data_IF_243654557411
#
_entry.id   IF_243654557411
#
_cell.length_a   1.000
_cell.length_b   1.000
_cell.length_c   1.000
_cell.angle_alpha   90.00
_cell.angle_beta   90.00
_cell.angle_gamma   90.00
#
_symmetry.space_group_name_H-M   'P 1'
#
loop_
_entity.id
_entity.type
_entity.pdbx_description
1 polymer ?
#
# COMPACT_ATOMS: atom_id res chain seq x y z
N UNK A 1 4.14 4.99 32.39
CA UNK A 1 4.21 4.58 30.98
C UNK A 1 2.91 5.27 30.08
N UNK A 2 3.47 6.26 29.40
CA UNK A 2 2.38 6.24 28.07
C UNK A 2 2.09 4.84 27.72
N UNK A 3 1.01 4.15 27.14
CA UNK A 3 1.05 3.01 26.48
C UNK A 3 0.11 3.23 25.12
N UNK A 4 -0.44 3.98 24.88
CA UNK A 4 -1.05 5.14 24.13
C UNK A 4 -0.04 4.88 22.74
N UNK A 5 -0.47 3.78 21.62
CA UNK A 5 0.19 4.12 20.62
C UNK A 5 -0.56 5.54 19.85
N UNK A 6 0.14 6.01 19.14
CA UNK A 6 -0.47 7.11 17.90
C UNK A 6 0.04 7.20 16.74
N UNK A 7 -0.19 7.36 15.88
CA UNK A 7 -0.24 7.61 14.42
C UNK A 7 -0.76 9.02 13.66
N UNK A 8 0.10 8.65 12.40
CA UNK A 8 -0.58 9.81 11.28
C UNK A 8 -1.77 9.63 10.67
N UNK A 9 -2.71 9.76 10.30
CA UNK A 9 -3.68 9.68 9.34
C UNK A 9 -3.60 11.26 7.87
N UNK A 10 -3.02 10.84 7.21
CA UNK A 10 -2.58 11.67 6.23
C UNK A 10 -3.74 11.54 5.25
N UNK A 11 -5.14 12.37 4.79
CA UNK A 11 -5.49 12.63 3.84
C UNK A 11 -4.93 12.52 2.49
N UNK A 12 -5.71 12.83 1.25
CA UNK A 12 -5.12 12.72 0.00
C UNK A 12 -4.77 14.46 0.07
N UNK A 13 -5.45 15.42 0.27
CA UNK A 13 -4.92 17.13 0.58
C UNK A 13 -3.62 17.29 1.11
N UNK A 14 -3.82 16.48 2.62
CA UNK A 14 -2.11 16.40 3.59
C UNK A 14 -1.19 15.76 2.36
N UNK A 15 -1.38 14.90 1.60
CA UNK A 15 -0.49 13.95 0.99
C UNK A 15 0.20 14.66 -0.11
N UNK A 16 -1.16 16.08 -0.65
CA UNK A 16 -0.48 17.07 -1.50
C UNK A 16 0.30 18.10 -1.05
N UNK A 17 -0.08 19.14 0.28
CA UNK A 17 0.11 19.55 0.73
C UNK A 17 2.41 18.96 1.26
N UNK A 18 2.28 17.69 1.73
CA UNK A 18 3.69 16.89 1.86
C UNK A 18 4.49 16.36 0.76
N UNK A 19 3.68 17.25 -0.35
CA UNK A 19 5.02 17.39 -1.53
C UNK A 19 4.61 15.84 -2.68
N UNK A 20 3.66 15.35 -2.43
CA UNK A 20 3.71 13.87 -3.12
C UNK A 20 3.65 14.42 -4.85
N UNK A 21 3.30 15.77 -5.08
CA UNK A 21 3.50 15.77 -6.60
C UNK A 21 4.67 16.73 -7.32
N UNK A 22 5.69 16.61 -5.79
CA UNK A 22 6.82 17.27 -6.71
C UNK A 22 7.72 16.21 -7.36
N UNK A 23 8.06 16.31 -8.51
CA UNK A 23 8.48 15.60 -9.54
C UNK A 23 9.65 15.21 -9.41
N UNK A 24 10.62 16.17 -9.27
CA UNK A 24 11.95 16.17 -8.73
C UNK A 24 12.17 15.37 -7.64
N UNK A 25 11.67 15.17 -6.31
CA UNK A 25 11.72 14.78 -5.52
C UNK A 25 11.05 13.45 -6.05
N UNK A 26 10.05 13.08 -6.54
CA UNK A 26 9.92 11.75 -7.18
C UNK A 26 11.00 10.73 -7.88
N UNK A 27 11.34 11.74 -8.60
CA UNK A 27 13.16 11.38 -9.45
C UNK A 27 13.99 10.41 -8.36
N UNK A 28 14.37 11.68 -7.34
CA UNK A 28 14.83 11.65 -6.79
C UNK A 28 14.74 10.19 -5.65
N UNK A 29 13.89 10.07 -5.18
CA UNK A 29 13.02 9.11 -4.58
C UNK A 29 13.77 7.62 -5.40
N UNK A 30 13.24 7.91 -6.63
CA UNK A 30 13.21 6.07 -7.62
C UNK A 30 14.44 6.06 -7.53
N UNK A 31 15.11 6.95 -7.73
CA UNK A 31 16.43 6.54 -8.28
C UNK A 31 16.91 6.04 -6.58
N UNK A 32 16.89 6.59 -5.67
CA UNK A 32 17.44 6.07 -4.73
C UNK A 32 16.94 4.52 -4.35
N UNK A 33 15.25 4.25 -4.45
CA UNK A 33 14.95 2.88 -4.57
C UNK A 33 15.39 1.68 -5.24
N UNK A 34 16.11 2.27 -6.81
CA UNK A 34 16.50 1.44 -7.37
C UNK A 34 17.89 0.62 -7.04
N UNK A 35 18.91 1.94 -6.47
CA UNK A 35 19.67 1.32 -5.98
C UNK A 35 19.47 0.53 -4.62
N UNK A 36 18.44 0.83 -3.76
CA UNK A 36 18.70 -0.16 -2.73
C UNK A 36 18.12 -1.55 -2.94
N UNK A 37 17.21 -1.26 -4.04
CA UNK A 37 16.63 -2.96 -4.48
C UNK A 37 17.88 -3.25 -5.50
N UNK A 38 19.16 -2.75 -5.68
CA UNK A 38 20.30 -3.72 -6.85
C UNK A 38 21.39 -4.19 -5.25
N UNK A 39 21.53 -3.68 -4.21
CA UNK A 39 21.79 -4.06 -3.52
C UNK A 39 20.86 -4.76 -2.66
N UNK A 40 20.03 -5.25 -2.92
CA UNK A 40 19.37 -6.42 -1.90
C UNK A 40 19.06 -5.86 -0.90
N UNK A 41 18.99 -4.56 -0.41
CA UNK A 41 18.50 -4.21 1.27
C UNK A 41 16.85 -3.86 1.25
N UNK A 42 16.13 -4.95 0.79
CA UNK A 42 14.71 -5.02 0.74
C UNK A 42 14.61 -6.22 0.93
N UNK A 43 13.25 -6.43 1.88
CA UNK A 43 11.84 -7.66 1.71
C UNK A 43 10.49 -7.42 1.25
N UNK A 44 10.15 -8.44 0.52
CA UNK A 44 9.02 -8.62 0.10
C UNK A 44 8.38 -9.50 0.66
N UNK A 45 6.75 -9.79 1.12
CA UNK A 45 6.20 -10.79 1.52
C UNK A 45 5.84 -11.38 0.01
N UNK A 46 4.83 -12.64 0.69
CA UNK A 46 4.40 -13.34 -0.24
C UNK A 46 5.28 -14.96 -0.42
N UNK A 47 4.70 -15.66 -1.48
CA UNK A 47 5.43 -17.33 -1.78
C UNK A 47 6.51 -16.87 -2.11
N UNK A 48 6.37 -15.97 -3.68
CA UNK A 48 7.53 -16.04 -4.35
C UNK A 48 8.52 -14.57 -3.77
N UNK A 49 8.66 -13.72 -2.38
CA UNK A 49 9.35 -12.82 -1.76
C UNK A 49 9.34 -11.52 -3.24
N UNK A 50 8.01 -11.47 -3.64
CA UNK A 50 7.64 -10.43 -4.62
C UNK A 50 6.50 -9.22 -4.70
N UNK A 51 6.26 -8.26 -5.41
CA UNK A 51 5.70 -7.65 -5.26
C UNK A 51 3.90 -7.98 -5.09
N UNK A 52 3.64 -9.11 -5.11
CA UNK A 52 2.49 -9.33 -5.46
C UNK A 52 1.31 -10.02 -3.88
N UNK A 53 2.23 -9.63 -3.14
CA UNK A 53 1.92 -10.33 -1.74
C UNK A 53 1.03 -11.06 -1.86
N UNK A 54 -0.64 -10.61 -0.62
CA UNK A 54 -1.66 -11.26 -0.68
C UNK A 54 -2.73 -10.97 -1.41
N UNK A 55 -3.23 -11.92 -1.49
CA UNK A 55 -4.97 -11.66 -2.54
C UNK A 55 -6.20 -12.00 -1.53
N UNK A 56 -7.27 -11.33 -1.37
CA UNK A 56 -8.75 -11.67 -1.50
C UNK A 56 -9.41 -11.89 -2.98
N UNK A 57 -9.89 -12.19 -3.17
CA UNK A 57 -10.13 -13.13 -5.09
C UNK A 57 -11.46 -13.55 -4.93
N UNK A 58 -12.70 -13.19 -4.67
CA UNK A 58 -14.49 -13.71 -4.96
C UNK A 58 -13.91 -14.80 -5.70
N UNK A 59 -15.29 -15.94 -5.36
CA UNK A 59 -15.86 -17.40 -6.13
C UNK A 59 -16.38 -16.59 -7.56
N UNK A 60 -16.23 -17.33 -8.27
CA UNK A 60 -17.33 -17.05 -9.79
C UNK A 60 -18.75 -17.63 -9.04
N UNK A 61 -19.09 -18.26 -8.04
CA UNK A 61 -20.34 -18.52 -7.75
C UNK A 61 -20.22 -18.50 -6.02
N UNK A 62 -20.41 -17.74 -5.83
CA UNK A 62 -20.58 -17.46 -4.25
C UNK A 62 -21.70 -18.01 -3.15
N UNK A 63 -21.43 -19.37 -2.49
CA UNK A 63 -22.74 -19.32 -1.90
C UNK A 63 -23.19 -18.71 -0.31
N UNK A 64 -22.18 -17.87 -0.22
CA UNK A 64 -23.07 -17.06 0.84
C UNK A 64 -24.20 -15.58 0.30
N UNK A 65 -25.24 -15.26 0.93
CA UNK A 65 -25.80 -14.14 0.77
C UNK A 65 -24.83 -12.79 0.89
N UNK A 66 -24.54 -12.06 0.21
CA UNK A 66 -23.73 -10.52 0.39
C UNK A 66 -22.17 -11.18 0.03
N UNK A 67 -22.08 -12.35 -0.07
CA UNK A 67 -20.49 -12.36 -0.86
C UNK A 67 -20.48 -11.69 -1.87
N UNK A 68 -19.54 -11.13 -2.49
CA UNK A 68 -19.32 -10.42 -3.59
C UNK A 68 -19.48 -11.80 -4.56
N UNK A 69 -19.68 -11.87 -5.99
CA UNK A 69 -19.12 -12.29 -7.10
C UNK A 69 -17.63 -11.70 -7.83
N UNK A 70 -16.81 -12.85 -8.02
CA UNK A 70 -15.84 -12.53 -8.86
C UNK A 70 -16.34 -11.92 -10.11
N UNK A 71 -15.86 -10.56 -10.61
CA UNK A 71 -15.73 -10.10 -11.28
C UNK A 71 -13.69 -8.99 -12.26
N UNK A 72 -14.07 -8.62 -13.50
CA UNK A 72 -12.88 -8.01 -13.26
C UNK A 72 -12.69 -7.17 -12.70
N UNK A 73 -10.73 -7.65 -11.99
CA UNK A 73 -9.93 -7.12 -11.53
C UNK A 73 -10.87 -6.81 -10.09
N UNK A 74 -11.88 -7.03 -9.76
CA UNK A 74 -12.60 -7.37 -8.02
C UNK A 74 -11.68 -7.92 -7.25
N UNK A 75 -10.92 -7.34 -6.24
CA UNK A 75 -9.86 -8.34 -5.42
C UNK A 75 -9.62 -7.03 -4.06
N UNK A 76 -9.12 -7.62 -3.55
CA UNK A 76 -8.18 -6.90 -2.54
C UNK A 76 -6.92 -7.39 -1.97
N UNK A 77 -5.69 -6.53 -2.25
CA UNK A 77 -4.49 -7.14 -1.52
C UNK A 77 -3.66 -6.08 -0.88
N UNK A 78 -2.89 -7.14 0.00
CA UNK A 78 -1.88 -6.36 1.18
C UNK A 78 -0.61 -7.13 0.26
N UNK A 79 -0.13 -6.30 0.42
CA UNK A 79 1.75 -6.08 -0.23
C UNK A 79 2.99 -5.55 1.08
N UNK A 80 2.88 -6.42 1.95
CA UNK A 80 3.74 -5.80 2.68
C UNK A 80 5.24 -5.96 2.26
N UNK A 81 6.39 -4.75 2.52
CA UNK A 81 7.61 -4.48 2.48
C UNK A 81 8.52 -3.85 3.38
N UNK A 82 9.68 -4.89 3.77
CA UNK A 82 10.51 -3.41 3.59
C UNK A 82 11.68 -3.29 3.26
N UNK A 83 11.94 -1.83 3.03
CA UNK A 83 12.75 -1.09 2.04
C UNK A 83 14.04 -0.41 3.12
N UNK A 84 15.03 -1.04 2.85
CA UNK A 84 16.62 -0.72 3.94
C UNK A 84 16.78 1.00 3.32
N UNK A 85 17.98 0.86 3.13
CA UNK A 85 18.86 2.05 2.67
C UNK A 85 18.76 3.23 3.68
N UNK A 86 18.38 4.51 3.13
CA UNK A 86 18.04 5.70 3.90
C UNK A 86 16.73 5.73 4.44
N UNK A 87 16.01 4.95 3.99
CA UNK A 87 14.19 4.61 4.55
C UNK A 87 14.27 4.12 5.52
N UNK A 88 14.96 2.26 5.80
CA UNK A 88 14.98 1.33 6.96
C UNK A 88 13.38 1.77 7.52
N UNK A 89 12.23 1.60 6.79
CA UNK A 89 10.96 1.62 7.21
C UNK A 89 9.82 -0.34 6.66
N UNK A 90 9.37 -0.44 7.89
CA UNK A 90 8.48 -1.31 7.11
C UNK A 90 7.59 -0.91 6.48
N UNK A 91 6.09 -1.39 5.94
CA UNK A 91 4.93 -0.80 5.94
C UNK A 91 4.50 -1.55 4.46
N UNK A 92 3.03 -1.45 4.44
CA UNK A 92 1.67 -2.14 3.22
C UNK A 92 1.28 -1.12 2.72
N UNK A 93 1.08 -1.46 1.13
CA UNK A 93 0.37 -1.16 0.14
C UNK A 93 -1.07 -1.73 0.30
N UNK A 94 -2.09 -1.17 1.02
CA UNK A 94 -3.32 -1.93 0.62
C UNK A 94 -4.38 -1.22 -0.17
N UNK A 95 -5.37 -2.41 -1.08
CA UNK A 95 -6.38 -1.66 -1.98
C UNK A 95 -6.91 -2.76 -2.30
N UNK A 96 -8.53 -2.31 -2.32
CA UNK A 96 -9.02 -2.69 -3.08
C UNK A 96 -9.29 -2.49 -4.81
N UNK A 97 -9.52 -2.95 -5.75
CA UNK A 97 -10.13 -2.38 -6.80
C UNK A 97 -11.23 -3.31 -7.55
N UNK A 98 -12.10 -3.10 -8.68
CA UNK A 98 -13.05 -3.66 -9.53
C UNK A 98 -13.10 -2.52 -10.88
N UNK A 99 -13.05 -2.91 -11.50
CA UNK A 99 -13.47 -2.43 -12.66
C UNK A 99 -14.55 -1.48 -12.96
N UNK A 100 -15.74 -2.12 -12.29
CA UNK A 100 -16.95 -1.60 -12.63
C UNK A 100 -17.35 -0.04 -12.03
N UNK A 101 -16.00 0.12 -10.67
CA UNK A 101 -16.10 1.07 -10.45
C UNK A 101 -16.25 2.76 -11.10
N UNK A 102 -15.43 2.37 -12.18
CA UNK A 102 -15.73 3.49 -13.00
C UNK A 102 -16.96 4.09 -13.32
N UNK A 103 -17.93 3.49 -13.26
CA UNK A 103 -19.95 3.38 -14.03
C UNK A 103 -20.24 4.16 -12.69
N UNK A 104 -19.26 3.91 -11.21
CA UNK A 104 -20.05 4.88 -10.51
C UNK A 104 -19.08 6.18 -10.05
N UNK A 105 -18.19 6.22 -10.69
CA UNK A 105 -17.35 7.86 -10.88
C UNK A 105 -16.01 7.47 -9.63
N UNK A 106 -15.81 6.42 -9.33
CA UNK A 106 -14.97 5.71 -8.42
C UNK A 106 -13.78 5.43 -9.38
N UNK A 107 -12.41 5.48 -8.79
CA UNK A 107 -10.99 4.82 -9.14
C UNK A 107 -11.65 3.36 -9.63
N UNK A 108 -10.45 2.85 -10.68
CA UNK A 108 -11.08 1.62 -10.71
C UNK A 108 -10.09 0.46 -9.15
N UNK A 109 -9.12 1.32 -8.51
CA UNK A 109 -8.25 0.99 -7.25
C UNK A 109 -8.43 2.34 -6.64
N UNK A 110 -8.88 2.16 -5.32
CA UNK A 110 -8.61 2.72 -3.90
C UNK A 110 -7.90 2.11 -2.80
N UNK A 111 -6.62 2.97 -2.82
CA UNK A 111 -5.35 2.45 -2.23
C UNK A 111 -5.04 3.07 -0.88
N UNK A 112 -4.48 2.72 0.12
CA UNK A 112 -3.67 3.40 1.19
C UNK A 112 -2.89 2.55 1.56
N UNK A 113 -1.85 3.32 2.30
CA UNK A 113 -0.11 2.88 2.47
C UNK A 113 -0.15 3.56 3.99
N UNK A 114 0.56 2.27 4.90
CA UNK A 114 0.74 2.05 6.65
C UNK A 114 2.44 1.92 6.14
N UNK A 115 2.68 2.96 7.12
CA UNK A 115 3.87 2.85 7.57
C UNK A 115 4.26 2.54 9.18
N UNK A 116 5.44 1.24 9.36
CA UNK A 116 5.34 0.96 10.95
C UNK A 116 7.23 1.46 10.64
N UNK A 117 7.32 1.37 12.10
CA UNK A 117 8.68 1.10 12.40
C UNK A 117 9.30 0.10 12.99
N UNK A 118 10.21 -0.12 12.14
CA UNK A 118 10.71 -1.62 11.48
C UNK A 118 11.34 -2.10 12.37
N UNK A 119 11.57 -1.77 14.29
CA UNK A 119 11.92 -2.20 15.19
C UNK A 119 11.32 -2.91 16.19
N UNK A 120 9.54 -2.15 16.02
CA UNK A 120 8.76 -2.26 17.09
C UNK A 120 7.54 -2.47 16.83
N UNK A 121 7.44 -2.35 15.11
CA UNK A 121 6.32 -2.89 14.74
C UNK A 121 5.22 -1.60 15.32
N UNK A 122 5.02 -0.16 15.53
CA UNK A 122 4.38 0.64 15.51
C UNK A 122 3.93 1.04 14.56
N UNK A 123 2.64 1.55 14.31
CA UNK A 123 2.81 2.05 13.41
C UNK A 123 2.88 3.67 13.11
N UNK A 124 3.67 3.72 12.47
CA UNK A 124 3.72 5.22 11.68
C UNK A 124 2.79 6.53 11.39
N UNK A 125 2.25 6.05 10.25
CA UNK A 125 0.92 6.98 9.71
C UNK A 125 0.64 5.57 8.61
N UNK A 126 -0.83 6.06 8.43
CA UNK A 126 -1.98 5.64 7.20
C UNK A 126 -2.19 6.93 6.53
N UNK A 127 -1.98 6.50 5.38
CA UNK A 127 -1.91 7.74 3.68
C UNK A 127 -3.37 6.85 2.78
N UNK A 128 -3.11 8.15 2.59
CA UNK A 128 -4.03 8.26 1.08
C UNK A 128 -2.96 8.36 0.00
N UNK A 129 -3.15 6.88 -1.10
CA UNK A 129 -2.20 6.44 -2.34
C UNK A 129 -2.97 6.66 -3.21
N UNK A 130 -4.15 7.10 -3.66
CA UNK A 130 -5.00 7.76 -5.05
C UNK A 130 -4.67 8.90 -5.61
N UNK A 131 -3.16 9.18 -5.16
CA UNK A 131 -2.73 10.78 -6.32
C UNK A 131 -1.65 9.84 -7.16
#
# INVERSE_FOLDING_TARGET
MDTRIKFLYLSEPDMIKAGVKNMDQCVEAMEDLLVTLNKGDYVMAGVNHNSHGAQVIFPDDPQFEGMPKNADDRRFMAMPAYLGGKYQMAGMKWYGSNCENKASGLPRSILMMMLNDKDTGAPLALMSANL
#
